data_IF_791934706770
#
_entry.id   IF_791934706770
#
_cell.length_a   1.000
_cell.length_b   1.000
_cell.length_c   1.000
_cell.angle_alpha   90.00
_cell.angle_beta   90.00
_cell.angle_gamma   90.00
#
_symmetry.space_group_name_H-M   'P 1'
#
loop_
_entity.id
_entity.type
_entity.pdbx_description
1 polymer ?
#
# COMPACT_ATOMS: atom_id res chain seq x y z
N UNK A 1 10.41 10.17 14.94
CA UNK A 1 11.02 10.20 13.98
C UNK A 1 10.04 11.54 13.09
N UNK A 2 10.16 12.72 12.35
CA UNK A 2 9.26 13.75 12.04
C UNK A 2 9.78 13.33 10.39
N UNK A 3 7.95 13.99 10.15
CA UNK A 3 8.18 14.32 8.54
C UNK A 3 8.10 16.25 8.02
N UNK A 4 8.20 16.30 7.55
CA UNK A 4 7.99 17.98 7.55
C UNK A 4 7.56 17.71 6.01
N UNK A 5 6.26 18.43 6.13
CA UNK A 5 5.20 18.40 5.11
C UNK A 5 5.43 19.91 4.48
N UNK A 6 5.42 20.08 3.56
CA UNK A 6 5.41 21.46 2.84
C UNK A 6 3.73 21.55 2.40
N UNK A 7 3.53 22.69 2.91
CA UNK A 7 2.15 23.45 2.33
C UNK A 7 2.54 24.51 1.51
N UNK A 8 1.76 24.55 0.01
CA UNK A 8 2.02 25.85 -0.47
C UNK A 8 2.64 26.13 -1.89
N UNK A 9 1.72 25.70 -2.86
CA UNK A 9 2.64 25.81 -3.93
C UNK A 9 2.55 27.39 -4.61
N UNK A 10 2.50 28.41 -3.81
CA UNK A 10 2.33 30.08 -3.86
C UNK A 10 3.65 30.68 -3.16
N UNK A 11 4.86 30.53 -3.02
CA UNK A 11 5.74 30.48 -2.14
C UNK A 11 5.72 30.86 -0.56
N UNK A 12 4.83 30.67 0.34
CA UNK A 12 4.82 30.63 1.59
C UNK A 12 5.12 29.18 2.07
N UNK A 13 6.39 28.90 2.41
CA UNK A 13 6.52 27.76 3.23
C UNK A 13 7.09 27.69 4.55
N UNK A 14 5.61 27.16 5.18
CA UNK A 14 5.42 26.16 6.90
C UNK A 14 5.60 25.53 6.85
N UNK A 15 7.01 25.07 7.10
CA UNK A 15 7.68 23.88 7.60
C UNK A 15 7.14 23.25 9.14
N UNK A 16 6.04 22.77 9.14
CA UNK A 16 5.85 22.02 10.35
C UNK A 16 6.49 20.35 11.12
N UNK A 17 6.82 20.69 11.81
CA UNK A 17 7.79 19.05 12.71
C UNK A 17 6.49 18.54 13.59
N UNK A 18 5.72 18.08 12.76
CA UNK A 18 5.02 17.08 13.25
C UNK A 18 5.17 15.57 13.71
N UNK A 19 5.84 15.67 15.08
CA UNK A 19 5.93 14.39 15.34
C UNK A 19 4.96 12.59 15.04
N UNK A 20 5.66 12.87 14.21
CA UNK A 20 4.63 10.92 13.76
C UNK A 20 5.10 9.94 14.31
N UNK A 21 3.28 9.06 15.13
CA UNK A 21 3.12 8.66 15.59
C UNK A 21 2.80 7.23 14.05
N UNK A 22 3.90 6.45 14.10
CA UNK A 22 3.52 5.46 13.29
C UNK A 22 3.36 4.62 13.53
N UNK A 23 1.95 4.68 14.03
CA UNK A 23 1.06 3.81 14.45
C UNK A 23 0.39 2.86 13.49
N UNK A 24 0.26 1.65 13.65
CA UNK A 24 -0.57 0.10 13.15
C UNK A 24 -1.81 1.08 11.90
N UNK A 25 -2.05 1.94 12.05
CA UNK A 25 -3.32 2.90 11.37
C UNK A 25 -2.72 3.35 9.98
N UNK A 26 -1.27 4.28 10.38
CA UNK A 26 -0.41 4.81 8.94
C UNK A 26 0.44 5.87 10.40
N UNK A 27 0.74 6.76 9.30
CA UNK A 27 1.06 7.84 9.90
C UNK A 27 0.07 8.88 10.19
N UNK A 28 -0.15 9.33 11.34
CA UNK A 28 -0.84 10.12 12.22
C UNK A 28 -0.59 11.75 13.00
N UNK A 29 -1.31 12.24 12.23
CA UNK A 29 -0.95 13.83 13.07
C UNK A 29 -2.20 14.15 13.92
N UNK A 30 -2.02 14.00 15.32
CA UNK A 30 -2.95 14.09 16.22
C UNK A 30 -3.57 15.46 16.52
N UNK A 31 -2.37 16.40 16.39
CA UNK A 31 -2.43 17.94 16.39
C UNK A 31 -3.25 18.74 15.52
N UNK A 32 -3.36 18.16 13.74
CA UNK A 32 -4.27 18.91 12.98
C UNK A 32 -5.45 18.31 12.35
N UNK A 33 -6.47 18.94 12.24
CA UNK A 33 -7.69 18.11 11.53
C UNK A 33 -7.75 18.52 10.37
N UNK A 34 -6.86 19.75 9.98
CA UNK A 34 -7.42 19.92 8.53
C UNK A 34 -6.02 19.36 7.85
N UNK A 35 -5.08 18.97 8.06
CA UNK A 35 -3.70 18.35 7.18
C UNK A 35 -4.02 16.77 6.95
N UNK A 36 -5.25 16.69 6.07
CA UNK A 36 -6.34 16.04 5.74
C UNK A 36 -5.36 14.77 4.43
N UNK A 37 -4.22 15.32 4.03
CA UNK A 37 -3.20 15.10 2.99
C UNK A 37 -2.73 13.36 3.14
N UNK A 38 -2.67 13.25 4.81
CA UNK A 38 -1.77 12.03 5.09
C UNK A 38 -2.62 10.94 5.77
N UNK A 39 -3.99 12.09 6.97
CA UNK A 39 -4.63 11.87 7.67
C UNK A 39 -6.05 10.94 6.82
N UNK A 40 -6.00 9.57 7.63
CA UNK A 40 -6.89 9.39 7.47
C UNK A 40 -8.41 9.78 7.69
N UNK A 41 -10.06 9.83 7.39
CA UNK A 41 -10.93 10.46 8.05
C UNK A 41 -11.65 10.49 9.13
N UNK A 42 -11.00 9.50 9.83
CA UNK A 42 -11.59 9.11 11.15
C UNK A 42 -10.36 8.20 11.89
N UNK A 43 -9.52 8.39 12.86
CA UNK A 43 -8.67 7.98 13.19
C UNK A 43 -9.55 6.53 13.93
N UNK A 44 -10.49 6.85 14.44
CA UNK A 44 -11.72 5.34 15.19
C UNK A 44 -12.21 3.97 13.90
N UNK A 45 -11.89 4.69 12.77
CA UNK A 45 -12.02 3.95 11.35
C UNK A 45 -11.18 3.17 10.78
N UNK A 46 -10.16 3.30 11.20
CA UNK A 46 -8.59 2.28 11.17
C UNK A 46 -8.28 1.61 12.39
N UNK A 47 -8.28 2.42 13.13
CA UNK A 47 -7.44 1.43 14.51
C UNK A 47 -8.34 0.25 13.97
N UNK A 48 -9.60 -0.13 14.22
CA UNK A 48 -10.49 -1.14 14.91
C UNK A 48 -10.00 -2.32 13.70
N UNK A 49 -9.93 -1.90 12.03
CA UNK A 49 -9.76 -3.34 11.24
C UNK A 49 -8.38 -3.58 11.04
N UNK A 50 -7.28 -2.20 11.11
CA UNK A 50 -5.60 -2.71 11.01
C UNK A 50 -5.52 -3.38 13.01
N UNK A 51 -6.07 -3.36 13.63
CA UNK A 51 -5.55 -4.15 14.97
C UNK A 51 -6.06 -5.06 15.15
N UNK A 52 -7.42 -5.50 14.50
CA UNK A 52 -7.54 -6.95 14.83
C UNK A 52 -7.58 -7.79 13.67
N UNK A 53 -6.78 -7.34 12.43
CA UNK A 53 -6.00 -7.99 11.58
C UNK A 53 -4.18 -8.46 11.70
N UNK A 54 -3.86 -7.27 12.50
CA UNK A 54 -2.32 -7.71 13.23
C UNK A 54 -2.56 -8.54 14.54
N UNK A 55 -3.54 -8.48 14.96
CA UNK A 55 -3.75 -9.40 16.33
C UNK A 55 -4.16 -10.78 16.09
N UNK A 56 -5.13 -10.87 14.92
CA UNK A 56 -4.94 -12.24 14.05
C UNK A 56 -4.20 -12.80 13.53
N UNK A 57 -3.44 -11.91 12.80
CA UNK A 57 -1.99 -12.80 12.15
C UNK A 57 -1.37 -13.15 13.52
N UNK A 58 -0.49 -12.29 14.15
CA UNK A 58 0.05 -12.78 15.55
C UNK A 58 -0.43 -14.00 16.18
N UNK A 59 -1.64 -14.41 16.47
CA UNK A 59 -2.40 -15.55 16.66
C UNK A 59 -2.10 -16.37 15.78
N UNK A 60 -2.02 -16.51 14.53
CA UNK A 60 -2.44 -17.27 13.38
C UNK A 60 -3.82 -17.73 13.46
N UNK A 61 -4.40 -16.70 13.23
CA UNK A 61 -5.69 -16.54 13.32
C UNK A 61 -6.78 -16.17 11.71
N UNK A 62 -7.24 -17.01 11.28
CA UNK A 62 -8.39 -16.70 9.99
C UNK A 62 -9.30 -15.47 10.04
N UNK A 63 -9.65 -15.29 9.43
CA UNK A 63 -10.32 -13.84 9.95
C UNK A 63 -11.65 -14.20 8.38
N UNK A 64 -12.84 -13.26 8.85
CA UNK A 64 -13.81 -13.12 7.76
C UNK A 64 -13.67 -11.75 7.88
N UNK A 65 -13.84 -11.22 6.78
CA UNK A 65 -13.40 -9.66 6.70
C UNK A 65 -15.10 -9.35 5.59
N UNK A 66 -15.30 -8.33 5.63
CA UNK A 66 -16.40 -7.80 4.75
C UNK A 66 -15.58 -6.89 4.07
N UNK A 67 -15.59 -6.48 2.87
CA UNK A 67 -14.51 -6.11 1.65
C UNK A 67 -15.98 -5.39 0.71
N UNK A 68 -15.03 -4.12 0.60
CA UNK A 68 -15.67 -3.67 -0.79
C UNK A 68 -14.93 -3.15 -1.97
N UNK A 69 -14.43 -3.67 -3.42
CA UNK A 69 -13.82 -3.44 -3.86
C UNK A 69 -14.78 -1.72 -4.69
N UNK A 70 -13.78 -1.36 -5.43
CA UNK A 70 -14.36 -0.21 -6.36
C UNK A 70 -15.24 -0.78 -7.28
N UNK A 71 -16.83 0.02 -6.98
CA UNK A 71 -17.71 0.07 -8.21
C UNK A 71 -18.20 -1.40 -8.04
N UNK A 72 -18.19 -2.24 -7.10
CA UNK A 72 -18.86 -3.51 -6.31
C UNK A 72 -19.32 -3.25 -5.07
N UNK A 73 -20.52 -4.35 -4.59
CA UNK A 73 -21.09 -4.40 -3.50
C UNK A 73 -19.91 -5.35 -2.65
N UNK A 74 -20.16 -5.05 -1.50
CA UNK A 74 -19.65 -5.41 -0.32
C UNK A 74 -19.09 -6.75 -0.29
N UNK A 75 -18.63 -7.89 -0.17
CA UNK A 75 -18.44 -9.44 -0.02
C UNK A 75 -17.69 -9.79 1.83
N UNK A 76 -17.96 -10.52 1.73
CA UNK A 76 -17.67 -11.27 2.46
C UNK A 76 -16.61 -12.50 1.82
N UNK A 77 -15.14 -12.39 3.06
CA UNK A 77 -14.17 -13.23 2.82
C UNK A 77 -13.86 -14.07 3.51
N UNK A 78 -13.38 -15.12 3.82
CA UNK A 78 -12.15 -16.07 4.84
C UNK A 78 -10.95 -15.55 4.33
N UNK A 79 -10.01 -15.14 5.29
CA UNK A 79 -8.44 -14.83 4.55
C UNK A 79 -7.31 -15.06 5.98
N UNK A 80 -6.79 -15.73 5.67
CA UNK A 80 -5.49 -15.52 6.60
C UNK A 80 -4.61 -14.81 6.40
N UNK A 81 -4.29 -13.34 7.30
CA UNK A 81 -3.52 -12.45 7.18
C UNK A 81 -1.77 -12.75 6.93
N UNK A 82 -1.17 -11.62 5.70
CA UNK A 82 0.11 -12.84 5.90
C UNK A 82 1.45 -11.43 6.27
N UNK A 83 0.92 -10.24 5.37
CA UNK A 83 1.83 -9.06 5.60
C UNK A 83 1.22 -7.66 5.65
N UNK A 84 1.70 -6.76 6.11
CA UNK A 84 1.31 -5.62 5.82
C UNK A 84 2.46 -4.52 4.91
N UNK A 85 1.48 -3.46 4.05
CA UNK A 85 2.83 -2.58 3.68
C UNK A 85 1.82 -1.38 3.29
N UNK A 86 2.92 -0.24 3.37
CA UNK A 86 2.19 0.93 3.01
C UNK A 86 2.53 1.45 1.79
N UNK A 87 1.87 2.25 0.53
CA UNK A 87 2.26 2.13 -1.12
C UNK A 87 0.93 3.55 -1.36
N UNK A 88 1.87 4.17 -2.02
CA UNK A 88 0.74 5.48 -2.63
C UNK A 88 -0.62 5.50 -1.63
N UNK A 89 -0.09 6.19 -0.56
CA UNK A 89 -0.97 6.87 0.72
C UNK A 89 -2.22 5.90 1.24
N UNK A 90 -1.64 4.35 1.09
CA UNK A 90 -2.87 3.59 1.40
C UNK A 90 -1.69 2.55 2.44
N UNK A 91 -2.60 1.77 3.22
CA UNK A 91 -2.10 0.70 3.57
C UNK A 91 -3.37 -0.24 3.31
N UNK A 92 -2.20 -1.35 2.93
CA UNK A 92 -2.17 -2.95 2.22
C UNK A 92 -1.93 -4.08 2.73
N UNK A 93 -2.77 -5.04 2.76
CA UNK A 93 -3.05 -6.28 3.20
C UNK A 93 -2.51 -7.33 2.26
N UNK A 94 -1.58 -8.21 2.61
CA UNK A 94 -1.91 -9.75 1.91
C UNK A 94 -1.99 -10.62 2.50
N UNK A 95 -2.93 -11.35 1.86
CA UNK A 95 -3.79 -12.37 2.50
C UNK A 95 -3.62 -13.51 1.79
N UNK A 96 -3.91 -15.02 2.67
CA UNK A 96 -4.47 -15.71 1.52
C UNK A 96 -6.03 -16.15 1.45
N UNK A 97 -6.53 -15.91 0.18
CA UNK A 97 -8.06 -15.94 0.40
C UNK A 97 -8.56 -17.45 0.16
N UNK A 98 -8.73 -18.28 1.15
CA UNK A 98 -9.29 -19.56 1.07
C UNK A 98 -10.30 -19.77 -0.17
N UNK A 99 -11.26 -18.64 -0.04
CA UNK A 99 -12.23 -19.16 -1.81
C UNK A 99 -11.72 -19.58 -2.72
N UNK A 100 -10.31 -18.22 -2.93
CA UNK A 100 -9.85 -18.77 -4.44
C UNK A 100 -8.53 -19.41 -4.15
N UNK A 101 -7.90 -19.87 -2.99
CA UNK A 101 -7.23 -20.71 -2.86
C UNK A 101 -5.74 -19.90 -3.01
N UNK A 102 -5.55 -18.70 -3.36
CA UNK A 102 -4.04 -17.94 -3.62
C UNK A 102 -4.39 -16.33 -3.07
N UNK A 103 -3.14 -16.16 -2.43
CA UNK A 103 -2.85 -14.77 -2.52
C UNK A 103 -3.57 -13.44 -2.90
N UNK A 104 -3.69 -12.74 -1.90
CA UNK A 104 -4.79 -11.58 -2.22
C UNK A 104 -4.21 -9.97 -1.90
N UNK A 105 -4.47 -9.22 -2.71
CA UNK A 105 -3.98 -7.92 -1.50
C UNK A 105 -5.38 -7.14 -1.53
N UNK A 106 -5.43 -7.09 -0.06
CA UNK A 106 -6.48 -6.27 0.37
C UNK A 106 -6.25 -4.60 1.00
N UNK A 107 -6.98 -3.52 0.09
CA UNK A 107 -6.63 -2.11 0.96
C UNK A 107 -7.19 -2.36 2.30
N UNK A 108 -6.64 -1.62 3.50
CA UNK A 108 -7.57 -1.78 4.71
C UNK A 108 -8.29 -1.09 4.92
N UNK A 109 -8.76 0.46 4.42
CA UNK A 109 -10.14 0.97 4.31
C UNK A 109 -10.74 0.55 3.38
N UNK A 110 -10.92 -0.27 2.80
CA UNK A 110 -12.20 -0.65 2.69
C UNK A 110 -12.54 -2.43 3.45
N UNK A 111 -11.69 -2.34 4.04
CA UNK A 111 -12.35 -3.44 5.20
C UNK A 111 -13.15 -2.66 6.54
N UNK A 112 -14.86 -3.28 6.38
CA UNK A 112 -15.54 -2.47 7.38
C UNK A 112 -16.05 -3.01 8.13
N UNK A 113 -15.62 -4.65 8.13
CA UNK A 113 -15.96 -5.69 9.50
C UNK A 113 -14.84 -6.38 9.48
N UNK A 114 -13.71 -7.12 10.29
CA UNK A 114 -13.26 -8.29 10.71
C UNK A 114 -14.22 -9.01 12.01
N UNK A 115 -14.13 -10.40 11.55
CA UNK A 115 -14.65 -11.64 12.44
C UNK A 115 -13.71 -12.82 12.47
N UNK A 116 -13.98 -13.37 14.09
CA UNK A 116 -12.92 -14.71 13.98
C UNK A 116 -13.79 -15.69 12.72
N UNK A 117 -12.79 -16.42 12.02
CA UNK A 117 -13.64 -17.21 11.13
C UNK A 117 -13.20 -18.94 12.31
N UNK A 118 -12.83 -18.85 13.31
CA UNK A 118 -12.64 -19.96 14.02
C UNK A 118 -11.49 -20.96 13.29
N UNK A 119 -11.07 -20.48 12.16
CA UNK A 119 -9.55 -21.66 11.58
C UNK A 119 -8.20 -21.05 11.68
N UNK A 120 -7.31 -21.84 12.25
CA UNK A 120 -6.03 -21.23 12.41
C UNK A 120 -4.97 -21.67 11.23
N UNK A 121 -3.78 -20.94 10.78
CA UNK A 121 -3.22 -20.75 10.35
C UNK A 121 -1.65 -20.74 10.63
N UNK A 122 -0.52 -21.19 9.90
CA UNK A 122 1.43 -20.35 9.91
C UNK A 122 1.20 -19.49 9.41
N UNK A 123 1.16 -18.29 10.06
CA UNK A 123 1.62 -17.41 9.61
C UNK A 123 2.83 -17.39 8.56
N UNK A 124 3.25 -15.99 7.89
CA UNK A 124 4.65 -16.77 7.03
C UNK A 124 5.99 -15.79 8.24
N UNK A 125 7.23 -16.79 7.77
CA UNK A 125 7.94 -16.06 8.88
C UNK A 125 8.52 -14.56 8.65
N UNK A 126 9.01 -13.68 9.78
CA UNK A 126 8.74 -12.21 9.54
C UNK A 126 10.08 -11.86 8.45
N UNK A 127 10.13 -11.12 7.61
CA UNK A 127 10.82 -10.10 6.84
C UNK A 127 11.22 -10.77 5.57
N UNK A 128 10.33 -9.21 4.58
CA UNK A 128 10.62 -9.21 3.14
C UNK A 128 9.46 -9.94 2.72
N UNK A 129 8.07 -10.58 3.27
CA UNK A 129 7.27 -11.54 2.39
C UNK A 129 6.24 -10.28 1.59
N UNK A 130 6.47 -8.87 2.18
CA UNK A 130 5.44 -7.86 1.21
C UNK A 130 6.05 -7.42 -0.31
N UNK A 131 7.82 -7.47 0.36
CA UNK A 131 8.92 -6.85 -0.70
C UNK A 131 9.07 -7.91 -1.75
N UNK A 132 8.74 -9.47 -0.88
CA UNK A 132 8.75 -10.55 -2.36
C UNK A 132 7.55 -10.39 -3.53
N UNK A 133 6.70 -10.36 -2.74
CA UNK A 133 5.55 -10.53 -3.15
C UNK A 133 4.97 -9.67 -3.91
N UNK A 134 5.51 -7.85 -3.73
CA UNK A 134 5.47 -7.22 -4.67
C UNK A 134 6.17 -6.75 -5.37
N UNK A 135 7.37 -7.56 -5.36
CA UNK A 135 8.68 -6.76 -6.28
C UNK A 135 7.92 -7.24 -7.85
N UNK A 136 7.34 -7.68 -8.36
CA UNK A 136 6.64 -7.59 -9.81
C UNK A 136 5.73 -6.71 -10.08
N UNK A 137 5.32 -6.08 -9.33
CA UNK A 137 4.16 -5.49 -9.18
C UNK A 137 4.45 -4.23 -9.87
N UNK A 138 3.55 -3.54 -10.53
CA UNK A 138 3.70 -2.02 -10.59
C UNK A 138 3.26 -0.98 -9.83
N UNK A 139 2.71 -1.88 -9.16
CA UNK A 139 1.66 -0.53 -7.93
C UNK A 139 1.48 -1.17 -6.74
N UNK A 140 0.38 -2.23 -6.97
CA UNK A 140 0.19 -2.67 -4.80
C UNK A 140 0.09 -4.79 -5.54
N UNK A 141 -0.28 -4.75 -6.48
CA UNK A 141 -0.57 -6.50 -6.46
C UNK A 141 -0.33 -6.85 -7.64
N UNK A 142 0.93 -8.05 -7.78
CA UNK A 142 1.51 -8.76 -8.70
C UNK A 142 -0.02 -9.04 -9.50
N UNK A 143 0.74 -8.83 -11.07
CA UNK A 143 -0.30 -9.76 -11.75
C UNK A 143 0.16 -11.31 -11.85
N UNK A 144 -0.87 -12.14 -13.09
CA UNK A 144 -0.65 -13.70 -13.06
C UNK A 144 0.35 -13.83 -13.63
N UNK A 145 1.30 -12.46 -15.19
CA UNK A 145 1.68 -12.82 -16.05
C UNK A 145 2.77 -11.95 -15.93
N UNK A 146 4.21 -11.92 -16.32
CA UNK A 146 4.79 -11.07 -16.20
C UNK A 146 5.14 -10.60 -17.86
N UNK A 147 5.19 -8.90 -18.01
CA UNK A 147 5.34 -8.65 -19.56
C UNK A 147 6.23 -7.53 -19.05
N UNK A 148 6.98 -7.74 -20.08
CA UNK A 148 7.87 -6.70 -20.71
C UNK A 148 7.20 -5.37 -21.61
N UNK A 149 7.78 -4.12 -20.36
CA UNK A 149 7.49 -3.38 -20.99
C UNK A 149 8.61 -2.06 -21.63
N UNK A 150 7.92 -1.85 -23.13
CA UNK A 150 9.53 -0.77 -23.69
C UNK A 150 8.67 0.80 -24.11
N UNK A 151 8.83 1.30 -23.33
CA UNK A 151 8.32 3.10 -23.66
C UNK A 151 9.54 4.05 -24.26
N UNK A 152 9.03 4.78 -25.64
CA UNK A 152 10.11 6.09 -25.66
C UNK A 152 9.40 6.94 -24.73
N UNK A 153 10.10 7.53 -24.13
CA UNK A 153 9.47 9.07 -23.68
C UNK A 153 9.67 10.16 -24.13
N UNK A 154 9.60 10.96 -24.34
CA UNK A 154 10.19 12.45 -24.91
C UNK A 154 10.17 13.71 -23.96
N UNK A 155 10.66 15.22 -24.36
CA UNK A 155 10.53 16.53 -23.55
C UNK A 155 10.45 15.76 -21.92
N UNK A 156 9.90 16.39 -20.93
CA UNK A 156 10.04 16.53 -19.70
C UNK A 156 9.73 14.84 -18.84
N UNK A 157 8.81 14.14 -19.85
CA UNK A 157 9.09 12.68 -19.39
C UNK A 157 10.01 12.26 -19.31
N UNK A 158 10.81 12.27 -20.58
CA UNK A 158 12.37 11.82 -20.83
C UNK A 158 13.30 11.85 -19.70
N UNK A 159 13.18 13.18 -18.92
CA UNK A 159 14.01 13.82 -18.10
C UNK A 159 13.54 13.06 -16.90
N UNK A 160 12.38 13.14 -16.57
CA UNK A 160 11.95 12.50 -15.43
C UNK A 160 12.03 10.83 -15.42
N UNK A 161 12.25 10.25 -16.07
CA UNK A 161 12.90 8.94 -16.47
C UNK A 161 14.15 8.36 -15.98
N UNK A 162 14.91 9.49 -16.46
CA UNK A 162 16.58 9.60 -15.74
C UNK A 162 16.36 9.70 -14.07
N UNK A 163 15.48 10.48 -13.94
CA UNK A 163 15.81 11.09 -12.25
C UNK A 163 14.67 10.39 -11.45
N UNK A 164 13.65 9.78 -11.75
CA UNK A 164 12.78 8.62 -10.82
C UNK A 164 12.85 6.95 -11.36
N UNK A 165 12.88 6.30 -10.54
CA UNK A 165 12.87 4.90 -10.53
C UNK A 165 11.46 4.60 -10.36
N UNK A 166 10.65 4.55 -11.46
CA UNK A 166 9.12 3.88 -11.06
C UNK A 166 8.98 2.35 -10.79
N UNK A 167 10.22 1.39 -11.01
CA UNK A 167 10.35 0.17 -11.02
C UNK A 167 11.42 -0.52 -10.58
N UNK A 168 11.73 -1.50 -9.84
CA UNK A 168 12.76 -1.86 -8.91
C UNK A 168 13.59 -2.46 -10.53
N UNK A 169 12.81 -3.18 -11.74
CA UNK A 169 13.75 -3.58 -12.67
C UNK A 169 13.61 -2.64 -13.60
N UNK A 170 13.55 -1.08 -13.64
CA UNK A 170 13.71 -0.43 -14.78
C UNK A 170 15.01 -0.17 -15.02
N UNK A 171 14.84 0.02 -16.47
CA UNK A 171 16.47 -0.04 -16.99
C UNK A 171 16.13 1.98 -18.29
N UNK A 172 17.05 2.71 -17.83
CA UNK A 172 16.80 3.36 -18.77
C UNK A 172 17.58 3.32 -19.86
N UNK A 173 17.69 4.00 -20.99
CA UNK A 173 18.70 4.10 -21.97
C UNK A 173 18.36 5.78 -22.94
N UNK A 174 19.15 6.66 -22.97
CA UNK A 174 19.58 7.89 -23.76
C UNK A 174 19.32 7.51 -25.16
N UNK A 175 18.61 8.45 -25.97
CA UNK A 175 18.85 8.11 -27.37
C UNK A 175 19.23 9.39 -27.87
N UNK A 176 20.06 9.89 -29.14
CA UNK A 176 20.36 10.39 -29.79
C UNK A 176 19.47 11.74 -30.08
N UNK A 177 18.28 11.64 -29.93
CA UNK A 177 17.57 12.40 -30.24
C UNK A 177 16.97 13.06 -28.81
N UNK A 178 17.62 12.98 -27.67
CA UNK A 178 16.91 13.39 -26.45
C UNK A 178 15.93 12.46 -25.92
N UNK A 179 15.48 11.59 -26.60
CA UNK A 179 14.59 10.71 -25.80
C UNK A 179 15.30 9.94 -25.38
N UNK A 180 14.30 8.94 -24.25
CA UNK A 180 14.83 7.93 -22.81
C UNK A 180 13.90 6.71 -23.74
N UNK A 181 14.43 5.24 -23.37
CA UNK A 181 13.76 4.37 -23.43
C UNK A 181 13.87 3.60 -22.32
N UNK A 182 12.81 3.37 -21.66
CA UNK A 182 12.48 2.87 -20.65
C UNK A 182 12.14 1.52 -21.03
N UNK A 183 12.28 0.45 -19.98
CA UNK A 183 11.97 -1.14 -20.24
C UNK A 183 11.95 -1.98 -19.14
#
# INVERSE_FOLDING_TARGET
CFIRLGSDMTQNYYEYEVPLQLTPAGIYNSDNQNDRLLVWPDANYFDFPFKALTDARNAGQAVQIRYTSPGKDARKWVISPYDFYFRGSAWYMISFNHKHGALSTHRISRITRVYPSGERYIPPTEGGFSAEYTASAWYVSPGTERHRIRLRLKGGLAGSALLVKWHPSQKTEEQEDGSVILT
#
